data_IF_274395886480
#
_entry.id   IF_274395886480
#
_cell.length_a   1.000
_cell.length_b   1.000
_cell.length_c   1.000
_cell.angle_alpha   90.00
_cell.angle_beta   90.00
_cell.angle_gamma   90.00
#
_symmetry.space_group_name_H-M   'P 1'
#
loop_
_entity.id
_entity.type
_entity.pdbx_description
1 polymer ?
#
# COMPACT_ATOMS: atom_id res chain seq x y z
N UNK A 1 4.44 -9.62 -1.71
CA UNK A 1 3.08 -10.57 -1.78
C UNK A 1 2.55 -9.91 -2.05
N UNK A 2 2.16 -9.22 -0.27
CA UNK A 2 1.09 -8.32 0.03
C UNK A 2 0.69 -7.48 -0.92
N UNK A 3 1.73 -6.76 -1.89
CA UNK A 3 1.93 -5.60 -2.55
C UNK A 3 1.08 -6.40 -3.93
N UNK A 4 1.36 -6.91 -4.67
CA UNK A 4 0.67 -7.59 -5.68
C UNK A 4 -0.37 -7.88 -5.63
N UNK A 5 -0.77 -8.73 -4.22
CA UNK A 5 -1.70 -8.53 -4.05
C UNK A 5 -3.04 -7.85 -4.15
N UNK A 6 -2.49 -6.67 -3.78
CA UNK A 6 -3.21 -5.33 -3.37
C UNK A 6 -3.38 -4.30 -5.05
N UNK A 7 -2.20 -4.48 -6.08
CA UNK A 7 -2.54 -4.16 -7.03
C UNK A 7 -3.89 -4.76 -7.57
N UNK A 8 -4.45 -5.60 -7.56
CA UNK A 8 -5.66 -6.09 -7.86
C UNK A 8 -6.95 -5.31 -7.59
N UNK A 9 -6.76 -4.30 -6.55
CA UNK A 9 -7.17 -3.30 -6.42
C UNK A 9 -6.98 -1.55 -6.12
N UNK A 10 -5.78 -1.66 -7.01
CA UNK A 10 -5.53 -0.41 -7.03
C UNK A 10 -6.20 0.72 -7.99
N UNK A 11 -5.70 1.53 -8.22
CA UNK A 11 -6.69 2.62 -9.50
C UNK A 11 -6.92 1.91 -10.96
N UNK A 12 -5.99 1.13 -11.08
CA UNK A 12 -5.97 0.51 -12.50
C UNK A 12 -6.96 -1.17 -11.98
N UNK A 13 -6.26 -1.43 -10.84
CA UNK A 13 -7.11 -3.13 -10.68
C UNK A 13 -8.36 -3.27 -10.64
N UNK A 14 -9.59 -1.89 -9.46
CA UNK A 14 -10.55 -2.03 -9.74
C UNK A 14 -11.02 -1.66 -11.09
N UNK A 15 -10.59 -1.80 -11.94
CA UNK A 15 -11.31 -1.83 -12.81
C UNK A 15 -11.24 -3.11 -13.56
N UNK A 16 -10.72 -3.93 -13.34
CA UNK A 16 -11.03 -5.77 -13.83
C UNK A 16 -11.67 -6.44 -12.98
N UNK A 17 -12.14 -7.29 -13.59
CA UNK A 17 -13.39 -8.23 -12.62
C UNK A 17 -12.67 -9.80 -12.03
N UNK A 18 -13.18 -10.50 -11.51
CA UNK A 18 -12.59 -11.88 -10.93
C UNK A 18 -11.78 -12.66 -11.85
N UNK A 19 -12.18 -12.62 -13.23
CA UNK A 19 -11.39 -13.39 -14.65
C UNK A 19 -10.52 -12.32 -15.33
N UNK A 20 -10.24 -11.16 -15.28
CA UNK A 20 -8.89 -10.11 -15.86
C UNK A 20 -9.73 -9.61 -16.81
N UNK A 21 -11.33 -9.47 -16.88
CA UNK A 21 -11.80 -8.82 -17.80
C UNK A 21 -12.35 -7.30 -17.38
N UNK A 22 -11.67 -6.53 -18.55
CA UNK A 22 -12.11 -5.34 -18.80
C UNK A 22 -13.50 -4.63 -17.61
N UNK A 23 -14.00 -4.86 -16.49
CA UNK A 23 -15.66 -4.47 -16.01
C UNK A 23 -16.14 -2.70 -16.78
N UNK A 24 -17.11 -2.39 -17.04
CA UNK A 24 -17.88 -1.55 -17.56
C UNK A 24 -18.57 -0.65 -16.55
N UNK A 25 -18.23 0.56 -16.42
CA UNK A 25 -19.00 1.28 -15.24
C UNK A 25 -20.75 1.13 -15.90
N UNK A 26 -21.33 0.53 -14.55
CA UNK A 26 -23.00 0.63 -14.65
C UNK A 26 -23.93 1.89 -14.07
N UNK A 27 -23.25 3.03 -13.82
CA UNK A 27 -23.44 4.11 -13.64
C UNK A 27 -22.28 4.94 -14.40
N UNK A 28 -23.25 6.52 -14.14
CA UNK A 28 -22.34 7.64 -15.00
C UNK A 28 -20.98 7.67 -13.89
N UNK A 29 -20.82 7.92 -12.34
CA UNK A 29 -19.99 7.85 -11.68
C UNK A 29 -19.01 6.42 -10.71
N UNK A 30 -19.40 5.54 -11.58
CA UNK A 30 -18.78 4.14 -11.16
C UNK A 30 -17.76 4.04 -11.86
N UNK A 31 -16.62 3.06 -11.08
CA UNK A 31 -15.60 2.57 -11.64
C UNK A 31 -15.18 0.94 -11.74
N UNK A 32 -15.08 0.46 -12.81
CA UNK A 32 -15.20 -0.77 -12.75
C UNK A 32 -16.25 -1.73 -12.46
N UNK A 33 -16.39 -2.27 -11.63
CA UNK A 33 -17.63 -3.07 -11.07
C UNK A 33 -17.67 -2.50 -9.70
N UNK A 34 -17.34 -1.96 -9.02
CA UNK A 34 -17.66 -0.65 -8.25
C UNK A 34 -18.84 0.07 -8.17
N UNK A 35 -19.91 0.00 -7.16
CA UNK A 35 -21.17 0.87 -7.51
C UNK A 35 -20.61 2.27 -7.24
N UNK A 36 -21.37 3.17 -7.03
CA UNK A 36 -21.44 5.03 -6.93
C UNK A 36 -20.47 5.09 -5.55
N UNK A 37 -21.28 4.69 -4.49
CA UNK A 37 -20.70 4.71 -2.95
C UNK A 37 -19.22 4.27 -2.66
N UNK A 38 -18.83 3.04 -3.15
CA UNK A 38 -18.05 2.45 -3.10
C UNK A 38 -16.89 2.61 -4.01
N UNK A 39 -17.26 3.62 -5.45
CA UNK A 39 -16.37 4.65 -6.14
C UNK A 39 -15.66 5.89 -5.84
N UNK A 40 -17.10 6.37 -4.71
CA UNK A 40 -16.79 7.44 -3.88
C UNK A 40 -15.71 7.12 -2.69
N UNK A 41 -16.21 6.41 -1.96
CA UNK A 41 -15.41 5.91 -1.44
C UNK A 41 -13.87 5.77 -1.71
N UNK A 42 -13.31 5.01 -2.23
CA UNK A 42 -12.02 4.60 -3.48
C UNK A 42 -11.73 5.76 -3.87
N UNK A 43 -12.60 6.76 -4.63
CA UNK A 43 -11.51 7.81 -4.61
C UNK A 43 -11.04 9.00 -3.39
N UNK A 44 -11.72 9.26 -2.76
CA UNK A 44 -11.23 9.84 -1.62
C UNK A 44 -10.25 9.12 -0.71
N UNK A 45 -9.75 7.98 -0.42
CA UNK A 45 -8.60 7.13 -0.11
C UNK A 45 -7.78 7.51 -0.84
N UNK A 46 -8.04 7.29 -2.34
CA UNK A 46 -7.06 7.59 -3.02
C UNK A 46 -6.19 8.83 -2.99
N UNK A 47 -7.21 9.91 -3.35
CA UNK A 47 -6.65 11.32 -3.06
C UNK A 47 -5.96 11.62 -1.85
N UNK A 48 -6.03 10.87 -0.27
CA UNK A 48 -5.51 10.73 0.38
C UNK A 48 -4.01 10.79 0.20
N UNK A 49 -3.59 9.39 -0.64
CA UNK A 49 -2.35 8.83 -0.76
C UNK A 49 -1.68 10.28 -1.97
N UNK A 50 -2.61 10.31 -2.83
CA UNK A 50 -1.84 11.43 -3.75
C UNK A 50 -1.63 12.82 -3.00
N UNK A 51 -2.47 12.91 -2.31
CA UNK A 51 -1.93 14.22 -1.41
C UNK A 51 -1.01 14.65 -0.18
N UNK A 52 -0.99 13.24 0.36
CA UNK A 52 1.04 12.66 0.70
C UNK A 52 1.50 12.93 0.11
N UNK A 53 1.74 11.86 -0.98
CA UNK A 53 2.94 11.66 -1.49
C UNK A 53 2.99 12.43 -2.61
N UNK A 54 2.68 13.61 -3.06
CA UNK A 54 2.72 15.10 -4.01
C UNK A 54 3.37 15.91 -2.96
N UNK A 55 3.57 15.79 -1.48
CA UNK A 55 4.70 16.57 -0.88
C UNK A 55 5.69 16.08 -0.61
N UNK A 56 6.15 15.23 -0.89
CA UNK A 56 7.53 14.53 -1.16
C UNK A 56 8.44 15.16 -2.29
N UNK A 57 9.38 16.10 -1.36
CA UNK A 57 10.34 16.70 -2.58
C UNK A 57 11.69 16.26 -1.85
N UNK A 58 12.31 15.07 -2.15
CA UNK A 58 13.37 14.64 -1.58
C UNK A 58 14.57 15.07 -2.33
N UNK A 59 14.89 15.52 -3.12
CA UNK A 59 15.77 16.10 -4.22
C UNK A 59 15.93 17.65 -4.35
N UNK A 60 17.30 17.70 -4.74
CA UNK A 60 17.19 19.30 -4.66
C UNK A 60 16.79 19.59 -5.64
N UNK A 61 15.86 21.06 -5.27
CA UNK A 61 14.83 21.80 -6.87
C UNK A 61 16.49 23.03 -7.11
N UNK A 62 17.32 22.60 -6.51
CA UNK A 62 18.35 23.67 -7.49
C UNK A 62 18.56 22.79 -8.81
N UNK A 63 19.30 21.68 -8.72
CA UNK A 63 19.78 20.48 -9.33
C UNK A 63 18.65 19.86 -10.49
N UNK A 64 17.34 19.80 -9.69
CA UNK A 64 16.43 18.56 -10.59
C UNK A 64 15.01 19.25 -10.54
N UNK A 65 14.48 18.97 -11.63
CA UNK A 65 13.53 19.48 -11.88
C UNK A 65 12.36 18.28 -13.21
N UNK A 66 11.32 17.46 -12.46
CA UNK A 66 10.48 17.69 -11.26
C UNK A 66 11.37 17.26 -9.96
N UNK A 67 11.12 17.94 -8.65
CA UNK A 67 11.72 17.49 -7.65
C UNK A 67 11.06 17.43 -6.53
N UNK A 68 9.69 17.05 -6.93
CA UNK A 68 8.95 16.35 -6.23
C UNK A 68 8.42 15.32 -6.70
N UNK A 69 7.78 14.08 -5.61
CA UNK A 69 7.17 12.94 -6.35
C UNK A 69 5.90 13.79 -7.03
N UNK A 70 5.49 13.28 -8.57
CA UNK A 70 3.69 12.61 -8.64
C UNK A 70 3.08 11.90 -8.37
N UNK A 71 2.32 12.64 -7.11
CA UNK A 71 1.26 11.25 -6.22
C UNK A 71 0.06 11.17 -6.86
N UNK A 72 -0.41 11.67 -7.91
CA UNK A 72 -0.98 10.59 -8.90
C UNK A 72 -0.22 9.74 -9.95
N UNK A 73 1.08 10.09 -10.61
CA UNK A 73 1.54 8.81 -10.70
C UNK A 73 1.91 7.91 -10.56
N UNK A 74 2.52 7.96 -9.09
CA UNK A 74 2.50 6.66 -8.49
C UNK A 74 1.55 6.53 -7.49
N UNK A 75 0.02 6.57 -7.58
CA UNK A 75 -0.85 6.38 -6.97
C UNK A 75 -1.12 4.41 -6.47
N UNK A 76 -1.02 3.72 -7.97
CA UNK A 76 -1.10 2.46 -7.93
C UNK A 76 -0.08 1.77 -6.81
N UNK A 77 1.25 2.02 -6.85
CA UNK A 77 2.19 1.29 -5.87
C UNK A 77 2.31 1.82 -4.77
N UNK A 78 1.72 3.56 -4.48
CA UNK A 78 1.55 3.56 -2.90
C UNK A 78 0.62 3.27 -2.49
N UNK A 79 -0.34 3.07 -3.24
CA UNK A 79 -1.94 2.00 -2.55
C UNK A 79 -1.30 0.54 -2.37
N UNK A 80 -0.58 0.10 -2.83
CA UNK A 80 0.00 -1.21 -2.80
C UNK A 80 1.30 -1.25 -2.00
N UNK A 81 2.08 -0.58 -1.79
CA UNK A 81 3.05 -0.53 -0.63
C UNK A 81 2.14 -0.13 0.66
N UNK A 82 1.56 0.36 0.66
CA UNK A 82 0.18 0.82 1.87
C UNK A 82 -0.34 -0.58 2.23
N UNK A 83 -1.15 -0.51 1.47
CA UNK A 83 -1.74 -2.15 1.73
C UNK A 83 -1.08 -3.29 1.85
N UNK A 84 -0.08 -3.44 1.24
CA UNK A 84 0.83 -4.31 1.35
C UNK A 84 0.89 -4.42 2.87
N UNK A 85 1.56 -3.51 3.47
CA UNK A 85 2.40 -3.97 4.70
C UNK A 85 1.81 -4.04 5.79
N UNK A 86 0.03 -3.57 5.79
CA UNK A 86 -0.89 -3.16 6.58
C UNK A 86 -1.48 -4.87 6.80
N UNK A 87 -1.79 -5.82 5.43
CA UNK A 87 -1.86 -6.43 5.16
C UNK A 87 -1.19 -7.73 5.89
N UNK A 88 0.21 -7.41 5.37
CA UNK A 88 1.67 -8.28 5.76
C UNK A 88 1.37 -8.21 7.53
N UNK A 89 1.41 -7.00 7.92
CA UNK A 89 1.68 -6.71 9.65
C UNK A 89 0.30 -7.31 10.15
N UNK A 90 -1.35 -7.64 9.67
CA UNK A 90 -2.12 -8.43 10.22
C UNK A 90 -1.99 -9.68 9.88
N UNK A 91 -1.52 -10.31 9.03
CA UNK A 91 -0.89 -11.49 8.32
C UNK A 91 -0.03 -11.70 9.84
N UNK A 92 1.25 -11.07 10.03
CA UNK A 92 2.14 -11.75 11.07
C UNK A 92 1.43 -11.82 12.48
N UNK A 93 0.90 -10.53 13.12
CA UNK A 93 0.00 -10.93 14.28
C UNK A 93 -1.07 -11.66 14.71
N UNK A 94 -1.57 -12.44 13.16
CA UNK A 94 -2.52 -13.56 13.51
C UNK A 94 -1.63 -14.93 13.86
N UNK A 95 -0.61 -15.00 13.23
CA UNK A 95 0.06 -15.95 13.22
C UNK A 95 0.93 -16.08 15.25
N UNK A 96 1.12 -14.97 15.46
CA UNK A 96 1.47 -14.88 16.94
C UNK A 96 0.23 -15.34 17.94
N UNK A 97 -0.63 -14.87 17.18
CA UNK A 97 -2.15 -15.06 18.07
C UNK A 97 -2.34 -16.51 18.02
N UNK A 98 -2.29 -17.15 16.94
CA UNK A 98 -2.16 -18.78 16.89
C UNK A 98 -1.11 -19.61 17.19
N UNK A 99 -0.09 -18.97 17.24
CA UNK A 99 1.13 -20.17 17.29
C UNK A 99 2.14 -19.63 18.27
N UNK A 100 1.79 -18.89 19.14
CA UNK A 100 2.70 -17.90 19.80
C UNK A 100 3.78 -17.10 19.42
N UNK A 101 4.41 -16.60 19.72
CA UNK A 101 5.72 -15.60 19.81
C UNK A 101 6.85 -16.35 19.40
N UNK A 102 7.88 -16.00 17.97
CA UNK A 102 8.98 -16.46 18.15
C UNK A 102 9.91 -16.01 19.08
N UNK A 103 11.10 -16.70 19.22
CA UNK A 103 12.51 -16.31 20.08
C UNK A 103 12.50 -14.89 19.24
N UNK A 104 13.28 -14.06 20.31
CA UNK A 104 13.83 -12.99 20.14
C UNK A 104 15.25 -13.45 19.52
N UNK A 105 15.85 -12.63 18.12
CA UNK A 105 16.53 -12.44 18.12
C UNK A 105 18.09 -12.46 18.91
N UNK A 106 18.88 -13.71 18.72
CA UNK A 106 20.42 -14.10 19.59
C UNK A 106 21.40 -12.40 19.79
N UNK A 107 20.92 -12.27 18.58
CA UNK A 107 22.47 -10.87 18.47
C UNK A 107 22.29 -9.65 19.38
N UNK A 108 23.10 -8.96 20.28
CA UNK A 108 22.96 -7.97 20.88
C UNK A 108 22.29 -6.72 20.09
N UNK A 109 22.31 -6.31 19.07
CA UNK A 109 21.34 -5.39 18.74
C UNK A 109 20.29 -5.35 18.31
N UNK A 110 19.85 -6.50 17.71
CA UNK A 110 18.58 -6.83 16.92
C UNK A 110 17.80 -7.82 18.42
N UNK A 111 18.43 -8.60 18.98
CA UNK A 111 17.74 -8.47 20.73
C UNK A 111 17.09 -7.41 20.94
N UNK A 112 17.43 -6.29 21.12
CA UNK A 112 16.73 -5.44 21.99
C UNK A 112 15.44 -4.93 21.05
N UNK A 113 15.49 -5.18 19.87
CA UNK A 113 13.62 -4.85 19.44
C UNK A 113 12.84 -5.49 20.07
N UNK A 114 11.74 -5.38 19.58
CA UNK A 114 10.85 -5.84 19.86
C UNK A 114 10.32 -6.69 18.64
N UNK A 115 9.33 -7.83 18.39
CA UNK A 115 9.33 -8.31 17.05
C UNK A 115 8.39 -7.42 15.75
N UNK A 116 7.55 -6.85 16.91
CA UNK A 116 7.11 -5.48 15.79
C UNK A 116 8.30 -4.64 15.29
N UNK A 117 8.77 -3.95 16.22
CA UNK A 117 9.75 -3.21 15.44
C UNK A 117 11.12 -3.82 14.90
N UNK A 118 11.32 -5.22 14.72
CA UNK A 118 12.02 -5.90 13.55
C UNK A 118 11.05 -6.26 12.24
N UNK A 119 10.05 -6.48 12.31
CA UNK A 119 8.85 -6.55 11.53
C UNK A 119 9.48 -5.00 10.44
N UNK A 120 8.83 -3.66 11.04
CA UNK A 120 9.37 -2.70 10.05
C UNK A 120 10.56 -1.93 10.22
N UNK A 121 11.71 -2.70 10.65
CA UNK A 121 13.24 -2.50 10.22
C UNK A 121 12.84 -3.68 9.11
N UNK A 122 12.93 -4.84 9.04
CA UNK A 122 13.18 -5.61 7.76
C UNK A 122 12.30 -4.99 6.79
N UNK A 123 11.18 -4.31 7.28
CA UNK A 123 10.52 -4.07 5.98
C UNK A 123 10.96 -2.78 5.02
N UNK A 124 11.35 -2.16 5.92
CA UNK A 124 12.32 -0.82 5.61
C UNK A 124 14.08 -0.98 4.84
N UNK A 125 14.64 -2.37 4.73
CA UNK A 125 15.80 -2.71 4.24
C UNK A 125 15.64 -3.62 2.88
N UNK A 126 14.60 -3.34 2.39
CA UNK A 126 14.32 -4.04 1.05
C UNK A 126 14.29 -3.25 0.11
#
# INVERSE_FOLDING_TARGET
MSHELTHGFDDEGVQFGPEGEIQFPSCKNCTGWMDELSTDGFNSMARCVIDEYSRFCPINAATYTPNCVNGKQTQGENIADNGGIHAAFRAYRTHIALDGPDPLLPDRLFGQFTHDQLFFLNFAQV
#
